data_IF_909653114884
#
_entry.id   IF_909653114884
#
_cell.length_a   1.000
_cell.length_b   1.000
_cell.length_c   1.000
_cell.angle_alpha   90.00
_cell.angle_beta   90.00
_cell.angle_gamma   90.00
#
_symmetry.space_group_name_H-M   'P 1'
#
loop_
_entity.id
_entity.type
_entity.pdbx_description
1 polymer ?
#
# COMPACT_ATOMS: atom_id res chain seq x y z
N UNK A 1 -3.77 -0.39 -18.33
CA UNK A 1 -3.94 -1.25 -16.62
C UNK A 1 -4.48 -0.43 -15.97
N UNK A 2 -5.49 -0.47 -15.52
CA UNK A 2 -6.31 0.68 -14.32
C UNK A 2 -5.70 0.16 -12.77
N UNK A 3 -4.98 1.10 -12.59
CA UNK A 3 -4.61 1.22 -11.10
C UNK A 3 -5.79 1.04 -10.26
N UNK A 4 -5.66 0.69 -9.25
CA UNK A 4 -7.51 0.76 -7.99
C UNK A 4 -6.17 1.46 -6.76
N UNK A 5 -7.17 2.41 -6.20
CA UNK A 5 -6.86 3.28 -5.06
C UNK A 5 -8.01 3.28 -3.97
N UNK A 6 -7.52 2.85 -3.05
CA UNK A 6 -8.65 2.59 -2.22
C UNK A 6 -8.22 3.31 -0.89
N UNK A 7 -9.13 4.51 -0.62
CA UNK A 7 -8.33 5.25 0.08
C UNK A 7 -9.70 5.75 1.66
N UNK A 8 -9.33 6.10 2.59
CA UNK A 8 -9.07 5.80 4.18
C UNK A 8 -9.01 5.08 4.88
N UNK A 9 -9.47 5.08 6.00
CA UNK A 9 -8.37 4.48 7.50
C UNK A 9 -8.86 2.97 7.37
N UNK A 10 -9.95 2.16 6.47
CA UNK A 10 -9.77 0.89 6.82
C UNK A 10 -9.47 0.36 4.82
N UNK A 11 -8.88 0.79 3.93
CA UNK A 11 -8.17 0.94 3.20
C UNK A 11 -7.48 -0.42 2.92
N UNK A 12 -6.29 -0.55 4.46
CA UNK A 12 -5.85 -1.75 4.05
C UNK A 12 -6.37 -2.51 4.37
N UNK A 13 -7.27 -2.95 5.20
CA UNK A 13 -7.96 -4.49 5.69
C UNK A 13 -8.78 -4.12 4.57
N UNK A 14 -9.28 -3.87 3.84
CA UNK A 14 -10.05 -3.60 2.52
C UNK A 14 -9.23 -4.54 1.07
N UNK A 15 -7.97 -3.74 1.29
CA UNK A 15 -6.83 -4.45 0.22
C UNK A 15 -6.90 -5.96 0.53
N UNK A 16 -6.35 -5.89 1.61
CA UNK A 16 -5.85 -8.10 2.61
C UNK A 16 -6.88 -8.73 2.26
N UNK A 17 -8.04 -8.17 2.34
CA UNK A 17 -9.55 -8.93 2.16
C UNK A 17 -9.81 -9.12 0.19
N UNK A 18 -9.72 -8.13 -0.29
CA UNK A 18 -9.36 -7.89 -1.90
C UNK A 18 -8.49 -9.25 -2.15
N UNK A 19 -7.74 -9.04 -1.90
CA UNK A 19 -6.62 -10.09 -2.24
C UNK A 19 -6.88 -11.21 -1.90
N UNK A 20 -7.18 -11.77 -0.62
CA UNK A 20 -7.61 -13.09 -0.13
C UNK A 20 -8.95 -13.55 -1.07
N UNK A 21 -10.12 -12.98 -1.10
CA UNK A 21 -10.90 -13.44 -2.03
C UNK A 21 -10.85 -13.53 -3.18
N UNK A 22 -9.94 -13.00 -4.29
CA UNK A 22 -9.47 -13.67 -5.27
C UNK A 22 -8.56 -14.35 -5.48
N UNK A 23 -8.29 -15.22 -4.16
CA UNK A 23 -6.77 -15.92 -4.00
C UNK A 23 -6.07 -15.33 -4.92
N UNK A 24 -5.35 -14.23 -4.56
CA UNK A 24 -4.21 -13.76 -5.14
C UNK A 24 -2.80 -13.58 -4.38
N UNK A 25 -1.69 -13.88 -4.74
CA UNK A 25 -0.59 -13.30 -3.94
C UNK A 25 0.23 -12.05 -4.16
N UNK A 26 0.17 -10.69 -3.79
CA UNK A 26 1.17 -9.46 -4.45
C UNK A 26 2.09 -9.79 -3.90
N UNK A 27 2.89 -9.02 -4.53
CA UNK A 27 4.69 -8.13 -4.42
C UNK A 27 4.11 -6.98 -3.94
N UNK A 28 5.16 -6.43 -3.39
CA UNK A 28 4.99 -5.14 -2.74
C UNK A 28 5.17 -4.73 -1.16
N UNK A 29 4.48 -3.83 -0.37
CA UNK A 29 4.48 -4.02 1.12
C UNK A 29 3.18 -4.02 1.31
N UNK A 30 3.40 -4.52 2.52
CA UNK A 30 2.23 -3.55 3.91
C UNK A 30 2.84 -3.13 5.22
N UNK A 31 1.95 -2.11 5.84
CA UNK A 31 2.32 -2.14 7.36
C UNK A 31 1.33 -2.79 8.22
N UNK A 32 2.50 -3.20 9.10
CA UNK A 32 2.08 -3.77 10.12
C UNK A 32 2.31 -3.18 11.45
N UNK A 33 0.74 -2.89 12.16
CA UNK A 33 1.37 -2.16 13.41
C UNK A 33 2.03 -2.84 14.39
N UNK A 34 3.10 -1.87 15.21
CA UNK A 34 4.18 -3.06 16.23
C UNK A 34 3.85 -1.94 17.71
N UNK A 35 3.95 -2.94 18.75
CA UNK A 35 4.01 -2.14 19.97
C UNK A 35 5.18 -2.67 20.90
N UNK A 36 6.42 -1.88 20.66
CA UNK A 36 7.52 -2.47 21.74
C UNK A 36 7.54 -1.92 23.50
N UNK A 37 8.13 -2.53 24.58
CA UNK A 37 8.17 -1.96 26.08
C UNK A 37 8.44 -0.58 26.04
N UNK A 38 7.88 0.17 26.84
CA UNK A 38 7.65 1.22 27.21
C UNK A 38 7.02 2.41 26.59
N UNK A 39 5.71 1.47 25.85
CA UNK A 39 5.10 2.32 25.12
C UNK A 39 5.25 2.90 23.57
N UNK A 40 6.72 2.62 23.21
CA UNK A 40 6.78 2.96 21.67
C UNK A 40 5.68 1.96 20.98
N UNK A 41 5.17 3.00 19.88
CA UNK A 41 4.15 1.92 18.66
C UNK A 41 4.20 2.90 17.15
N UNK A 42 4.14 2.15 16.08
CA UNK A 42 4.02 2.64 15.16
C UNK A 42 3.62 1.41 14.43
N UNK A 43 4.15 1.40 12.87
CA UNK A 43 4.16 0.95 11.76
C UNK A 43 5.38 0.05 11.39
N UNK A 44 5.53 -1.22 11.12
CA UNK A 44 6.41 -1.84 10.34
C UNK A 44 6.14 -1.92 9.37
N UNK A 45 7.01 -1.81 8.05
CA UNK A 45 7.55 -1.90 7.05
C UNK A 45 7.59 -3.81 6.57
N UNK A 46 5.91 -4.38 6.31
CA UNK A 46 6.37 -5.73 6.12
C UNK A 46 6.51 -5.63 4.40
N UNK A 47 7.54 -6.77 3.74
CA UNK A 47 7.62 -6.80 2.43
C UNK A 47 7.25 -7.99 1.76
N UNK A 48 6.68 -7.38 0.64
CA UNK A 48 6.00 -8.61 0.29
C UNK A 48 6.30 -9.06 -0.81
N UNK A 49 7.47 -10.10 -0.59
CA UNK A 49 8.39 -10.53 -1.79
C UNK A 49 8.30 -11.94 -2.69
N UNK A 50 8.50 -12.10 -3.33
CA UNK A 50 8.71 -13.46 -4.03
C UNK A 50 9.19 -14.69 -3.25
N UNK A 51 8.77 -15.38 -2.85
CA UNK A 51 9.48 -16.77 -1.83
C UNK A 51 11.04 -16.69 -1.63
N UNK A 52 11.71 -16.26 -2.66
CA UNK A 52 13.14 -16.40 -3.18
C UNK A 52 13.64 -15.63 -1.92
N UNK A 53 13.38 -14.98 -1.25
CA UNK A 53 14.66 -14.10 -0.56
C UNK A 53 14.46 -13.93 1.06
N UNK A 54 14.98 -15.05 2.11
CA UNK A 54 14.99 -14.75 3.16
C UNK A 54 15.63 -13.39 3.28
N UNK A 55 14.67 -12.08 3.91
CA UNK A 55 14.96 -11.05 4.41
C UNK A 55 14.17 -10.77 5.47
N UNK A 56 14.85 -10.00 6.07
CA UNK A 56 14.56 -9.21 7.52
C UNK A 56 13.44 -8.32 7.43
N UNK A 57 12.10 -8.75 7.65
CA UNK A 57 10.99 -8.23 7.45
C UNK A 57 10.14 -7.45 9.13
N UNK A 58 9.32 -6.79 8.41
CA UNK A 58 8.63 -6.07 9.62
C UNK A 58 10.10 -4.96 10.55
N UNK A 59 10.64 -3.98 9.63
CA UNK A 59 10.82 -3.32 9.48
C UNK A 59 10.35 -1.85 10.02
N UNK A 60 10.50 -1.29 11.51
CA UNK A 60 9.76 -0.23 11.38
C UNK A 60 10.04 0.87 10.62
N UNK A 61 9.24 1.25 10.64
CA UNK A 61 8.97 2.77 9.05
C UNK A 61 8.74 3.81 9.41
N UNK A 62 7.45 3.91 10.58
CA UNK A 62 6.79 4.99 11.14
C UNK A 62 6.54 4.41 13.09
N UNK A 63 6.73 5.89 13.58
CA UNK A 63 7.07 5.81 14.39
C UNK A 63 5.60 6.69 15.40
N UNK A 64 4.99 6.54 16.38
CA UNK A 64 3.95 7.30 16.75
C UNK A 64 4.51 7.79 17.77
N UNK A 65 4.17 8.83 17.93
CA UNK A 65 4.36 9.57 19.33
C UNK A 65 3.01 9.79 20.63
N UNK A 66 4.15 10.10 21.53
CA UNK A 66 2.72 9.95 22.98
C UNK A 66 1.75 10.96 22.68
N UNK A 67 2.11 12.25 21.88
CA UNK A 67 1.00 13.06 21.60
C UNK A 67 0.22 13.04 19.99
N UNK A 68 0.16 11.60 19.71
CA UNK A 68 -0.77 11.05 18.76
C UNK A 68 0.01 11.14 17.38
N UNK A 69 1.09 12.30 17.13
CA UNK A 69 2.02 12.51 15.55
C UNK A 69 2.69 11.34 15.17
N UNK A 70 2.88 10.76 13.95
CA UNK A 70 3.54 9.84 13.63
C UNK A 70 4.69 10.52 12.52
N UNK A 71 5.59 9.89 12.74
CA UNK A 71 7.10 10.37 11.92
C UNK A 71 7.47 8.97 11.37
N UNK A 72 7.37 9.32 10.09
CA UNK A 72 8.52 7.99 9.06
C UNK A 72 9.68 8.08 9.33
N UNK A 73 10.69 6.96 9.17
CA UNK A 73 12.11 6.66 8.86
C UNK A 73 12.29 6.69 8.04
N UNK A 74 13.20 8.11 7.31
CA UNK A 74 12.93 8.13 6.05
C UNK A 74 14.40 7.01 5.24
N UNK A 75 15.34 6.55 6.29
CA UNK A 75 16.30 6.24 5.77
C UNK A 75 15.38 4.12 5.44
N UNK A 76 14.58 3.44 6.20
CA UNK A 76 13.83 2.84 6.16
C UNK A 76 13.17 3.15 4.49
N UNK A 77 12.59 3.76 4.08
CA UNK A 77 11.62 4.36 2.91
C UNK A 77 12.66 3.95 1.71
N UNK A 78 13.57 4.84 2.15
CA UNK A 78 14.95 5.09 0.53
C UNK A 78 15.60 4.20 0.68
N UNK A 79 16.24 3.43 1.58
CA UNK A 79 16.97 2.55 1.50
C UNK A 79 16.50 0.65 1.52
N UNK A 80 15.49 0.66 1.67
CA UNK A 80 15.14 -0.63 1.85
C UNK A 80 13.46 -0.85 1.08
N UNK A 81 12.91 0.30 0.95
CA UNK A 81 11.28 0.20 0.51
C UNK A 81 11.46 0.35 -0.84
N UNK A 82 12.16 1.41 -1.11
CA UNK A 82 12.72 2.07 -2.61
C UNK A 82 12.91 0.90 -3.26
N UNK A 83 14.26 0.05 -2.98
CA UNK A 83 14.87 -0.78 -4.19
C UNK A 83 13.78 -1.98 -3.94
N UNK A 84 13.42 -2.38 -3.42
CA UNK A 84 12.42 -3.64 -3.48
C UNK A 84 11.39 -3.36 -4.27
N UNK A 85 10.72 -2.00 -4.29
CA UNK A 85 9.62 -1.52 -5.04
C UNK A 85 10.01 -1.80 -6.54
N UNK A 86 11.53 -0.89 -6.50
CA UNK A 86 11.74 -1.37 -8.25
C UNK A 86 11.84 -2.79 -8.42
N UNK A 87 12.10 -3.77 -7.70
CA UNK A 87 12.46 -5.13 -7.97
C UNK A 87 10.77 -5.71 -8.16
N UNK A 88 10.19 -5.08 -7.46
CA UNK A 88 8.67 -5.78 -7.76
C UNK A 88 7.88 -5.49 -9.45
N UNK A 89 8.54 -3.87 -9.81
CA UNK A 89 8.44 -4.02 -11.41
C UNK A 89 8.12 -5.52 -11.71
N UNK A 90 9.61 -5.51 -11.84
CA UNK A 90 9.58 -7.24 -12.83
C UNK A 90 8.83 -8.52 -12.18
N UNK A 91 8.14 -8.14 -11.13
CA UNK A 91 7.26 -9.60 -10.42
C UNK A 91 5.96 -10.03 -11.34
N UNK A 92 5.82 -10.91 -11.45
CA UNK A 92 4.34 -11.62 -12.33
C UNK A 92 2.94 -11.47 -11.13
N UNK A 93 3.74 -10.94 -9.98
CA UNK A 93 2.36 -10.67 -9.40
C UNK A 93 2.06 -9.58 -9.57
N UNK A 94 0.31 -9.37 -8.83
CA UNK A 94 0.01 -7.76 -8.63
C UNK A 94 0.81 -7.28 -7.58
N UNK A 95 1.11 -5.79 -7.38
CA UNK A 95 1.42 -5.13 -6.51
C UNK A 95 0.50 -4.46 -5.48
N UNK A 96 1.03 -4.62 -4.12
CA UNK A 96 0.02 -4.02 -3.01
C UNK A 96 1.49 -3.29 -2.54
N UNK A 97 0.36 -1.75 -2.45
CA UNK A 97 0.91 -0.75 -1.45
C UNK A 97 0.11 -0.52 -0.54
N UNK A 98 0.44 -1.00 1.04
CA UNK A 98 -0.65 -0.63 1.53
C UNK A 98 -0.49 0.27 2.78
N UNK A 99 -1.27 1.48 3.24
CA UNK A 99 -0.96 2.02 4.77
C UNK A 99 0.14 3.40 4.49
N UNK A 100 -0.45 3.60 2.72
CA UNK A 100 0.66 4.79 2.13
C UNK A 100 0.02 5.78 2.86
N UNK A 101 1.08 6.78 3.00
CA UNK A 101 -0.07 8.44 3.22
C UNK A 101 1.16 9.20 2.66
N UNK A 102 0.47 10.72 2.93
CA UNK A 102 1.29 11.87 2.31
C UNK A 102 3.01 12.15 2.83
N UNK A 103 2.86 11.92 4.18
CA UNK A 103 4.65 11.66 4.88
C UNK A 103 5.47 10.56 4.26
N UNK A 104 4.84 9.69 4.12
CA UNK A 104 6.22 8.82 3.11
C UNK A 104 5.84 9.40 1.95
N UNK A 105 5.57 9.99 1.39
CA UNK A 105 5.45 10.17 -0.48
C UNK A 105 6.39 11.21 0.02
N UNK A 106 7.05 11.96 1.04
CA UNK A 106 7.74 13.14 1.02
C UNK A 106 8.99 12.44 0.68
N UNK A 107 9.30 11.11 1.02
CA UNK A 107 10.90 10.68 1.17
C UNK A 107 11.31 10.13 -0.62
N UNK A 108 12.11 11.17 -1.03
CA UNK A 108 12.15 11.35 -2.50
C UNK A 108 12.49 9.68 -3.08
N UNK A 109 13.28 8.75 -2.69
CA UNK A 109 13.86 8.03 -3.54
C UNK A 109 12.17 6.64 -3.34
N UNK A 110 11.81 6.90 -2.42
CA UNK A 110 10.44 5.91 -2.02
C UNK A 110 9.06 6.37 -3.04
N UNK A 111 9.43 7.55 -3.24
CA UNK A 111 8.73 8.51 -3.88
C UNK A 111 8.61 8.00 -5.42
N UNK A 112 9.94 8.17 -6.14
CA UNK A 112 9.99 7.86 -7.35
C UNK A 112 9.59 6.39 -7.73
N UNK A 113 10.09 5.42 -6.87
CA UNK A 113 9.90 4.04 -6.80
C UNK A 113 8.07 3.81 -6.95
N UNK A 114 7.54 4.58 -6.15
CA UNK A 114 6.10 4.67 -6.16
C UNK A 114 5.65 5.28 -7.79
N UNK A 115 6.17 5.94 -8.24
CA UNK A 115 6.04 6.70 -9.80
C UNK A 115 6.39 6.02 -11.06
N UNK A 116 7.58 4.48 -10.82
CA UNK A 116 8.21 4.25 -11.59
C UNK A 116 7.04 2.98 -11.39
N UNK A 117 6.52 2.29 -9.93
CA UNK A 117 5.51 0.84 -10.67
C UNK A 117 4.10 1.63 -11.11
N UNK A 118 3.65 2.68 -10.58
CA UNK A 118 2.20 3.12 -11.27
C UNK A 118 2.19 3.57 -12.24
N UNK A 119 3.31 3.77 -12.99
CA UNK A 119 3.62 3.85 -14.62
C UNK A 119 3.96 2.73 -15.41
N UNK A 120 3.96 2.01 -14.46
CA UNK A 120 4.48 0.19 -15.12
C UNK A 120 2.74 -0.52 -15.95
N UNK A 121 3.06 -1.10 -16.53
CA UNK A 121 1.89 -2.29 -17.15
C UNK A 121 1.30 -3.00 -16.21
N UNK A 122 1.64 -2.99 -14.71
CA UNK A 122 1.13 -4.06 -13.58
C UNK A 122 0.08 -3.62 -13.31
N UNK A 123 -0.61 -4.48 -12.66
CA UNK A 123 -1.56 -4.18 -12.19
C UNK A 123 -1.44 -4.01 -10.47
N UNK A 124 -1.84 -2.50 -10.29
CA UNK A 124 -1.29 -2.10 -9.11
C UNK A 124 -2.30 -1.98 -7.63
N UNK A 125 -2.37 -2.35 -6.47
CA UNK A 125 -3.38 -1.30 -5.91
C UNK A 125 -2.70 -0.75 -4.66
N UNK A 126 -3.26 0.39 -4.50
CA UNK A 126 -2.98 0.90 -3.30
C UNK A 126 -3.83 1.56 -2.15
N UNK A 127 -3.64 0.91 -1.26
CA UNK A 127 -4.73 0.93 0.00
C UNK A 127 -3.67 2.24 0.64
N UNK A 128 -4.60 4.05 0.70
CA UNK A 128 -3.89 4.81 1.26
C UNK A 128 -4.50 5.49 1.99
N UNK A 129 -3.98 6.40 3.00
CA UNK A 129 -4.75 7.27 3.84
C UNK A 129 -5.25 8.37 2.90
N UNK A 130 -6.56 9.40 3.08
CA UNK A 130 -7.04 10.70 2.84
C UNK A 130 -5.97 11.87 2.35
N UNK A 131 -5.00 11.53 3.21
CA UNK A 131 -4.32 12.68 2.72
C UNK A 131 -3.04 12.67 1.82
N UNK A 132 -2.91 11.24 1.31
CA UNK A 132 -1.99 11.46 0.10
C UNK A 132 -2.92 11.28 -1.10
N UNK A 133 -4.25 11.17 -1.20
CA UNK A 133 -5.10 11.13 -2.03
C UNK A 133 -4.80 12.16 -3.43
N UNK A 134 -4.32 13.72 -2.97
CA UNK A 134 -4.48 14.84 -4.21
C UNK A 134 -2.87 14.36 -4.63
N UNK A 135 -2.07 14.15 -3.76
CA UNK A 135 -0.55 13.38 -4.17
C UNK A 135 -0.54 12.61 -5.47
N UNK A 136 -1.09 11.45 -5.42
CA UNK A 136 -1.53 10.57 -5.85
C UNK A 136 -1.69 10.06 -6.92
N UNK A 137 -3.32 11.16 -7.26
CA UNK A 137 -3.95 11.90 -8.32
C UNK A 137 -2.51 12.45 -8.98
N UNK A 138 -2.10 13.35 -8.55
CA UNK A 138 -0.86 14.08 -9.17
C UNK A 138 0.14 13.62 -10.58
N UNK A 139 0.51 11.75 -9.79
CA UNK A 139 1.56 11.63 -10.01
C UNK A 139 1.35 10.57 -11.56
N UNK A 140 -0.16 10.21 -11.72
CA UNK A 140 -0.23 9.11 -12.67
C UNK A 140 -1.68 9.66 -13.58
N UNK A 141 -1.38 9.12 -14.97
CA UNK A 141 -2.81 9.88 -15.50
C UNK A 141 -3.87 9.60 -15.16
N UNK A 142 -5.21 10.58 -15.05
CA UNK A 142 -6.58 10.01 -14.87
C UNK A 142 -7.01 8.87 -15.42
N UNK A 143 -6.87 8.89 -16.63
CA UNK A 143 -7.49 7.74 -17.15
C UNK A 143 -7.27 5.79 -16.25
N UNK A 144 -6.11 6.15 -16.24
CA UNK A 144 -5.58 4.83 -15.40
C UNK A 144 -5.89 4.80 -14.15
N UNK A 145 -6.77 5.79 -13.58
CA UNK A 145 -6.84 5.45 -12.08
C UNK A 145 -8.33 5.50 -11.91
N UNK A 146 -8.77 3.91 -10.77
CA UNK A 146 -10.15 3.79 -10.49
C UNK A 146 -9.56 4.30 -8.70
N UNK A 147 -10.95 4.87 -8.43
CA UNK A 147 -11.07 5.46 -6.48
C UNK A 147 -11.75 4.84 -6.32
N UNK A 148 -12.01 4.08 -4.86
CA UNK A 148 -13.18 4.09 -4.28
C UNK A 148 -12.47 4.38 -2.68
N UNK A 149 -13.24 5.26 -2.47
CA UNK A 149 -13.68 5.77 -0.47
C UNK A 149 -14.31 4.59 -0.20
N UNK A 150 -13.21 4.22 1.37
CA UNK A 150 -13.42 2.76 1.99
C UNK A 150 -14.45 3.61 2.80
N UNK A 151 -15.75 2.96 3.00
CA UNK A 151 -16.81 3.45 4.07
C UNK A 151 -16.48 2.67 5.53
N UNK A 152 -16.63 3.90 6.66
CA UNK A 152 -16.32 3.19 8.21
C UNK A 152 -17.51 2.15 8.62
N UNK A 153 -18.94 1.75 8.11
CA UNK A 153 -19.76 1.21 7.82
C UNK A 153 -18.97 -0.31 7.84
N UNK A 154 -19.43 -1.32 8.00
CA UNK A 154 -18.80 -2.62 8.41
C UNK A 154 -19.44 -3.41 7.02
N UNK A 155 -20.83 -2.86 6.88
CA UNK A 155 -21.73 -3.14 6.10
C UNK A 155 -21.13 -2.91 4.49
N UNK A 156 -21.27 -1.75 4.60
CA UNK A 156 -20.88 -0.68 3.01
C UNK A 156 -19.44 -1.65 2.99
N UNK A 157 -18.35 -1.61 3.95
CA UNK A 157 -16.96 -1.96 3.35
C UNK A 157 -17.38 -3.55 2.68
N UNK A 158 -18.25 -4.31 3.09
CA UNK A 158 -18.30 -5.59 2.50
C UNK A 158 -19.23 -5.35 1.01
N UNK A 159 -19.97 -4.36 0.88
CA UNK A 159 -20.68 -4.72 -0.22
C UNK A 159 -19.50 -3.67 -1.05
N UNK A 160 -18.87 -2.83 -1.03
CA UNK A 160 -18.07 -2.44 -1.52
C UNK A 160 -17.11 -3.55 -1.96
N UNK A 161 -16.66 -5.06 -0.95
CA UNK A 161 -15.34 -6.05 -1.33
C UNK A 161 -16.49 -6.69 -2.30
N UNK A 162 -17.50 -6.87 -2.26
CA UNK A 162 -18.28 -7.44 -3.23
C UNK A 162 -17.92 -7.14 -4.59
N UNK A 163 -18.68 -6.00 -4.92
CA UNK A 163 -18.45 -5.33 -6.00
C UNK A 163 -17.07 -4.99 -6.43
N UNK A 164 -16.48 -5.17 -6.20
CA UNK A 164 -14.60 -5.08 -6.89
C UNK A 164 -14.42 -6.25 -6.80
N UNK A 165 -14.71 -7.36 -6.08
CA UNK A 165 -14.19 -8.74 -6.98
C UNK A 165 -15.48 -9.22 -8.02
N UNK A 166 -16.32 -8.45 -8.08
CA UNK A 166 -16.92 -9.13 -9.25
C UNK A 166 -16.32 -8.52 -10.34
N UNK A 167 -15.88 -7.14 -10.09
CA UNK A 167 -15.53 -6.16 -11.27
C UNK A 167 -13.93 -6.65 -11.56
N UNK A 168 -13.08 -7.19 -10.68
CA UNK A 168 -11.71 -8.21 -10.75
C UNK A 168 -12.18 -8.90 -11.39
N UNK A 169 -13.07 -9.89 -11.27
CA UNK A 169 -13.46 -11.51 -11.84
C UNK A 169 -13.34 -11.53 -13.40
N UNK A 170 -14.00 -10.20 -13.76
CA UNK A 170 -14.35 -9.86 -14.91
C UNK A 170 -13.37 -9.38 -16.03
N UNK A 171 -12.58 -9.27 -15.35
CA UNK A 171 -10.88 -8.57 -16.28
C UNK A 171 -10.04 -9.41 -16.09
N UNK A 172 -9.97 -10.47 -15.01
CA UNK A 172 -8.62 -11.77 -15.11
C UNK A 172 -9.65 -12.66 -16.37
#
# INVERSE_FOLDING_TARGET
MQQLYLCGAHAPQLADLLFTALNLRPAGYQLVPFTVGGGLRGDALHLLLPPAAPMHNDIPCRIRLRDGDATVVPRVLEEIAAPNLLTAVNAHAPILLSGLDAQMLTCRAFREAVVALLSSQRTVIVACAEDAEELLRALTPAESQMWAHVPESASARTALLEELVAEASMRL
#
